data_IF_904831592238
#
_entry.id   IF_904831592238
#
_cell.length_a   1.000
_cell.length_b   1.000
_cell.length_c   1.000
_cell.angle_alpha   90.00
_cell.angle_beta   90.00
_cell.angle_gamma   90.00
#
_symmetry.space_group_name_H-M   'P 1'
#
loop_
_entity.id
_entity.type
_entity.pdbx_description
1 polymer ?
#
# COMPACT_ATOMS: atom_id res chain seq x y z
N UNK A 1 55.75 -3.35 6.10
CA UNK A 1 54.53 -2.30 5.02
C UNK A 1 54.90 -1.29 4.48
N UNK A 2 54.84 -1.75 2.92
CA UNK A 2 54.82 -0.48 2.14
C UNK A 2 54.49 0.88 1.83
N UNK A 3 55.06 1.95 2.57
CA UNK A 3 54.89 3.18 2.15
C UNK A 3 54.03 3.71 1.32
N UNK A 4 52.43 3.86 1.90
CA UNK A 4 51.63 3.94 0.33
C UNK A 4 52.02 5.49 0.11
N UNK A 5 52.02 5.34 -1.39
CA UNK A 5 52.18 7.06 -2.26
C UNK A 5 50.87 8.04 -1.31
N UNK A 6 51.24 9.08 -1.73
CA UNK A 6 50.40 10.18 -1.29
C UNK A 6 48.95 10.45 -1.92
N UNK A 7 49.26 10.07 -3.47
CA UNK A 7 48.35 9.80 -4.53
C UNK A 7 47.39 8.36 -3.66
N UNK A 8 48.20 7.11 -3.56
CA UNK A 8 47.06 6.28 -3.31
C UNK A 8 46.56 6.51 -1.81
N UNK A 9 46.60 6.94 -0.95
CA UNK A 9 46.00 7.42 -0.04
C UNK A 9 44.99 8.05 -0.01
N UNK A 10 44.71 9.03 -1.13
CA UNK A 10 44.06 10.11 -1.38
C UNK A 10 42.79 9.22 -2.20
N UNK A 11 43.47 8.49 -3.00
CA UNK A 11 42.34 7.61 -3.47
C UNK A 11 41.37 6.55 -2.93
N UNK A 12 42.63 5.96 -1.99
CA UNK A 12 41.74 5.08 -0.61
C UNK A 12 40.98 5.91 0.31
N UNK A 13 40.72 6.91 0.53
CA UNK A 13 39.83 8.42 1.31
C UNK A 13 38.44 8.41 0.41
N UNK A 14 38.62 8.88 -0.99
CA UNK A 14 37.76 9.32 -2.03
C UNK A 14 37.33 7.61 -2.20
N UNK A 15 37.59 6.63 -2.09
CA UNK A 15 36.82 5.78 -2.70
C UNK A 15 35.93 5.49 -1.16
N UNK A 16 36.08 5.57 -0.09
CA UNK A 16 35.56 5.32 1.55
C UNK A 16 34.80 6.04 1.79
N UNK A 17 34.98 7.55 1.64
CA UNK A 17 33.91 8.48 1.67
C UNK A 17 32.58 8.06 0.60
N UNK A 18 33.15 7.88 -0.59
CA UNK A 18 32.04 7.70 -1.71
C UNK A 18 31.26 6.46 -1.42
N UNK A 19 31.83 5.49 -0.78
CA UNK A 19 31.30 4.23 -0.60
C UNK A 19 30.37 4.44 1.09
N UNK A 20 30.43 5.63 2.04
CA UNK A 20 29.44 5.73 2.86
C UNK A 20 28.50 6.60 2.57
N UNK A 21 28.96 7.51 1.54
CA UNK A 21 27.84 8.84 0.48
C UNK A 21 26.81 7.93 0.34
N UNK A 22 26.97 6.41 -0.50
CA UNK A 22 26.66 5.76 -1.03
C UNK A 22 25.56 4.41 -0.47
N UNK A 23 25.94 4.37 0.73
CA UNK A 23 25.70 3.53 1.76
C UNK A 23 24.51 4.46 2.86
N UNK A 24 24.41 5.50 2.99
CA UNK A 24 24.30 6.47 3.57
C UNK A 24 22.44 6.74 2.74
N UNK A 25 22.57 7.32 0.89
CA UNK A 25 21.57 7.73 0.43
C UNK A 25 20.62 6.30 0.49
N UNK A 26 21.05 5.00 0.18
CA UNK A 26 20.56 4.18 -0.38
C UNK A 26 19.59 3.53 0.29
N UNK A 27 20.10 3.69 2.74
CA UNK A 27 19.43 3.81 3.20
C UNK A 27 18.69 4.64 3.41
N UNK A 28 18.64 5.47 3.09
CA UNK A 28 17.33 7.01 3.39
C UNK A 28 16.57 6.31 2.17
N UNK A 29 16.62 6.18 1.06
CA UNK A 29 15.88 5.98 -0.09
C UNK A 29 15.29 4.63 0.38
N UNK A 30 15.47 3.90 1.03
CA UNK A 30 14.48 2.79 1.49
C UNK A 30 13.79 3.06 3.05
N UNK A 31 13.67 3.66 3.61
CA UNK A 31 13.55 4.08 4.32
C UNK A 31 12.03 5.16 4.04
N UNK A 32 12.26 5.62 3.04
CA UNK A 32 11.50 6.89 2.14
C UNK A 32 10.51 5.59 1.52
N UNK A 33 10.78 5.15 0.82
CA UNK A 33 10.44 3.80 0.21
C UNK A 33 9.18 2.85 0.85
N UNK A 34 9.75 2.61 2.16
CA UNK A 34 8.89 1.79 3.31
C UNK A 34 7.93 2.93 4.02
N UNK A 35 8.31 4.02 4.49
CA UNK A 35 7.40 5.25 4.93
C UNK A 35 6.07 5.59 4.03
N UNK A 36 6.42 6.02 2.71
CA UNK A 36 5.47 6.24 1.72
C UNK A 36 4.41 5.27 1.43
N UNK A 37 5.18 4.21 1.68
CA UNK A 37 3.74 2.58 1.74
C UNK A 37 3.59 2.63 -0.24
N UNK A 38 4.94 2.95 -0.87
CA UNK A 38 5.32 2.57 -2.36
C UNK A 38 5.71 0.87 -2.34
N UNK A 39 6.28 0.50 -0.92
CA UNK A 39 6.26 -0.81 -1.25
C UNK A 39 4.96 -1.68 -1.07
N UNK A 40 4.16 -1.52 -0.61
CA UNK A 40 2.72 -2.31 -0.24
C UNK A 40 1.90 -1.70 -2.08
N UNK A 41 2.04 -0.67 -2.71
CA UNK A 41 2.05 -1.19 -3.86
C UNK A 41 2.10 -1.61 -4.74
N UNK A 42 3.88 -1.86 -4.71
CA UNK A 42 4.49 -2.49 -5.79
C UNK A 42 4.16 -4.22 -5.30
N UNK A 43 4.24 -4.20 -4.24
CA UNK A 43 3.93 -5.91 -3.42
C UNK A 43 2.03 -6.05 -3.58
N UNK A 44 1.79 -5.52 -4.27
CA UNK A 44 -0.12 -5.45 -4.12
C UNK A 44 -0.29 -6.81 -5.90
N UNK A 45 1.01 -6.97 -6.23
CA UNK A 45 1.00 -7.96 -7.17
C UNK A 45 0.80 -9.50 -6.54
N UNK A 46 -0.69 -10.35 -7.15
CA UNK A 46 -0.15 -11.99 -6.74
C UNK A 46 0.96 -12.27 -6.93
N UNK A 47 1.33 -12.74 -5.34
CA UNK A 47 2.42 -13.68 -5.35
C UNK A 47 3.85 -12.84 -3.87
N UNK A 48 3.50 -11.52 -3.89
CA UNK A 48 4.26 -11.15 -3.11
C UNK A 48 3.50 -10.54 -1.39
N UNK A 49 2.79 -10.98 -1.14
CA UNK A 49 2.40 -11.11 -0.03
C UNK A 49 2.69 -10.38 0.89
N UNK A 50 2.68 -8.91 1.81
CA UNK A 50 3.52 -8.97 3.19
C UNK A 50 3.93 -9.87 4.03
N UNK A 51 5.65 -10.25 4.57
CA UNK A 51 5.75 -11.13 5.27
C UNK A 51 4.88 -11.14 6.40
N UNK A 52 4.90 -13.13 6.89
CA UNK A 52 3.67 -13.39 8.30
C UNK A 52 3.77 -12.31 9.47
N UNK A 53 5.33 -11.28 9.77
CA UNK A 53 5.65 -10.80 10.61
C UNK A 53 5.36 -8.96 10.70
N UNK A 54 5.05 -8.85 9.13
CA UNK A 54 4.34 -7.37 8.88
C UNK A 54 2.91 -7.38 8.88
N UNK A 55 2.40 -8.34 8.88
CA UNK A 55 1.08 -8.38 9.42
C UNK A 55 1.10 -8.30 11.01
N UNK A 56 0.61 -7.06 11.81
CA UNK A 56 0.42 -6.76 12.56
C UNK A 56 -1.35 -7.38 12.90
N UNK A 57 -1.03 -8.33 13.38
CA UNK A 57 -2.31 -9.20 13.68
C UNK A 57 -2.78 -7.82 15.28
N UNK A 58 -3.47 -6.94 14.62
CA UNK A 58 -4.30 -6.33 15.70
C UNK A 58 -4.91 -7.31 16.38
N UNK A 59 -4.99 -7.59 17.90
CA UNK A 59 -5.26 -8.39 18.77
C UNK A 59 -7.08 -8.24 19.14
N UNK A 60 -7.27 -7.26 18.12
CA UNK A 60 -8.38 -6.71 17.82
C UNK A 60 -9.07 -8.23 16.87
N UNK A 61 -9.98 -8.75 17.10
CA UNK A 61 -10.65 -10.35 16.48
C UNK A 61 -11.21 -9.02 15.32
N UNK A 62 -10.07 -8.60 14.11
CA UNK A 62 -10.72 -8.13 12.89
C UNK A 62 -11.88 -9.02 12.63
N UNK A 63 -13.41 -8.42 12.27
CA UNK A 63 -14.58 -9.27 12.40
C UNK A 63 -14.35 -9.77 10.50
N UNK A 64 -13.45 -11.01 11.29
CA UNK A 64 -13.34 -11.66 9.75
C UNK A 64 -14.68 -12.10 9.07
N UNK A 65 -15.32 -11.06 8.56
CA UNK A 65 -16.65 -11.32 8.00
C UNK A 65 -16.04 -12.42 6.83
N UNK A 66 -16.20 -13.74 7.03
CA UNK A 66 -16.82 -14.39 6.06
C UNK A 66 -17.57 -15.13 5.21
N UNK A 67 -17.91 -14.79 4.34
CA UNK A 67 -18.97 -15.32 3.54
C UNK A 67 -18.81 -16.27 2.94
N UNK A 68 -19.83 -17.54 3.29
CA UNK A 68 -19.71 -18.42 2.91
C UNK A 68 -19.45 -18.92 1.23
N UNK A 69 -18.51 -19.73 0.48
CA UNK A 69 -18.16 -19.80 -0.74
C UNK A 69 -19.91 -20.20 -1.71
N UNK A 70 -20.82 -21.03 -0.91
CA UNK A 70 -21.70 -21.09 -1.39
C UNK A 70 -22.89 -20.74 -0.69
N UNK A 71 -23.83 -19.57 -1.21
CA UNK A 71 -25.47 -18.70 -0.61
C UNK A 71 -26.23 -19.82 -1.26
N UNK A 72 -27.11 -19.53 -1.14
CA UNK A 72 -28.64 -20.25 -2.28
C UNK A 72 -28.78 -19.27 -2.67
N UNK A 73 -28.58 -20.09 -4.11
CA UNK A 73 -29.42 -19.00 -5.32
C UNK A 73 -31.13 -19.11 -5.80
N UNK A 74 -31.66 -18.02 -4.83
CA UNK A 74 -33.20 -18.74 -5.37
C UNK A 74 -33.23 -17.46 -6.19
N UNK A 75 -35.01 -17.68 -6.44
CA UNK A 75 -35.39 -16.05 -7.34
C UNK A 75 -35.21 -14.64 -6.13
N UNK A 76 -35.52 -14.58 -5.10
CA UNK A 76 -35.66 -13.42 -4.21
C UNK A 76 -34.04 -12.89 -4.40
N UNK A 77 -33.15 -14.09 -4.05
CA UNK A 77 -31.71 -13.33 -3.79
C UNK A 77 -31.20 -12.61 -4.68
N UNK A 78 -31.52 -13.25 -6.11
CA UNK A 78 -31.08 -12.61 -7.59
C UNK A 78 -32.41 -10.91 -7.74
N UNK A 79 -33.56 -11.30 -7.74
CA UNK A 79 -34.08 -9.92 -7.65
C UNK A 79 -33.90 -8.64 -6.49
N UNK A 80 -33.19 -9.32 -5.24
CA UNK A 80 -33.02 -8.43 -4.73
C UNK A 80 -31.57 -7.87 -4.89
N UNK A 81 -30.63 -8.60 -5.46
CA UNK A 81 -29.24 -8.45 -6.41
C UNK A 81 -29.25 -7.21 -7.62
N UNK A 82 -30.46 -7.66 -8.27
CA UNK A 82 -31.03 -7.09 -8.99
C UNK A 82 -31.04 -5.09 -8.89
N UNK A 83 -31.88 -5.30 -8.30
CA UNK A 83 -32.55 -3.99 -7.47
C UNK A 83 -31.14 -3.60 -6.70
N UNK A 84 -30.79 -3.69 -5.79
CA UNK A 84 -29.39 -3.28 -5.19
C UNK A 84 -28.38 -2.38 -6.46
N UNK A 85 -28.00 -3.59 -7.56
CA UNK A 85 -27.12 -3.25 -8.42
C UNK A 85 -27.95 -1.93 -9.33
N UNK A 86 -29.00 -2.04 -9.67
CA UNK A 86 -29.27 -0.83 -10.36
C UNK A 86 -29.48 0.54 -9.66
N UNK A 87 -29.60 0.24 -8.15
CA UNK A 87 -29.39 1.33 -7.29
C UNK A 87 -27.77 1.84 -7.91
N UNK A 88 -27.20 1.10 -6.86
CA UNK A 88 -25.66 1.54 -7.47
C UNK A 88 -25.26 1.79 -8.91
N UNK A 89 -25.66 1.54 -9.52
CA UNK A 89 -25.56 1.92 -11.09
C UNK A 89 -25.91 3.16 -11.07
N UNK A 90 -27.33 3.54 -10.75
CA UNK A 90 -27.93 4.90 -10.66
C UNK A 90 -27.07 6.03 -9.79
N UNK A 91 -26.40 5.21 -8.88
CA UNK A 91 -25.73 6.42 -8.17
C UNK A 91 -24.40 6.97 -8.80
N UNK A 92 -23.59 5.60 -9.47
CA UNK A 92 -22.26 6.04 -10.13
C UNK A 92 -22.59 6.63 -11.60
N UNK A 93 -23.98 6.72 -12.25
CA UNK A 93 -24.15 7.37 -13.32
C UNK A 93 -24.49 8.67 -12.79
N UNK A 94 -24.74 9.06 -11.66
CA UNK A 94 -24.72 10.32 -10.94
C UNK A 94 -23.64 11.24 -10.92
N UNK A 95 -22.47 10.14 -10.41
CA UNK A 95 -21.17 11.30 -10.60
C UNK A 95 -20.93 12.11 -11.76
N UNK A 96 -20.76 13.37 -11.20
CA UNK A 96 -20.07 14.38 -11.86
C UNK A 96 -18.90 13.92 -12.60
N UNK A 97 -17.62 13.64 -12.10
CA UNK A 97 -16.83 13.58 -12.91
C UNK A 97 -16.26 11.76 -11.27
N UNK A 98 -16.62 10.39 -12.61
CA UNK A 98 -16.57 9.19 -11.84
C UNK A 98 -14.99 9.39 -11.60
N UNK A 99 -13.75 9.85 -11.68
CA UNK A 99 -12.04 9.48 -11.63
C UNK A 99 -11.55 10.95 -11.37
N UNK A 100 -12.40 11.79 -10.06
CA UNK A 100 -12.16 12.59 -9.22
C UNK A 100 -11.32 12.16 -8.27
N UNK A 101 -10.52 12.81 -8.16
CA UNK A 101 -9.86 12.85 -6.24
C UNK A 101 -10.91 12.50 -5.60
N UNK A 102 -11.57 13.47 -5.18
CA UNK A 102 -12.89 13.55 -4.59
C UNK A 102 -13.50 12.06 -3.99
N UNK A 103 -13.78 11.57 -5.21
CA UNK A 103 -14.29 10.25 -4.98
C UNK A 103 -13.82 8.73 -4.16
N UNK A 104 -12.04 9.62 -3.69
CA UNK A 104 -11.62 8.89 -3.29
C UNK A 104 -11.35 9.11 -1.79
N UNK A 105 -11.70 10.15 -1.13
CA UNK A 105 -11.98 10.97 -0.07
C UNK A 105 -12.54 9.93 1.23
N UNK A 106 -12.14 10.22 2.32
CA UNK A 106 -12.25 9.30 3.58
C UNK A 106 -14.12 10.09 3.63
N UNK A 107 -14.56 11.13 3.49
CA UNK A 107 -15.78 10.84 3.58
C UNK A 107 -16.89 10.66 2.65
N UNK A 108 -16.12 10.35 1.01
CA UNK A 108 -17.17 9.91 -0.37
C UNK A 108 -17.09 8.31 0.12
N UNK A 109 -15.97 7.72 0.58
CA UNK A 109 -16.10 6.65 1.09
C UNK A 109 -16.28 5.90 2.17
N UNK A 110 -17.10 6.61 2.92
CA UNK A 110 -17.75 6.70 4.44
C UNK A 110 -16.94 6.63 5.77
N UNK A 111 -15.60 6.61 5.52
CA UNK A 111 -14.56 6.77 6.55
C UNK A 111 -14.93 7.90 7.13
N UNK A 112 -15.26 7.77 8.64
CA UNK A 112 -15.61 8.92 9.30
C UNK A 112 -13.73 9.39 9.92
N UNK A 113 -12.95 10.51 9.27
CA UNK A 113 -12.55 11.15 10.07
C UNK A 113 -12.23 10.77 11.78
N UNK A 114 -11.57 10.38 12.41
CA UNK A 114 -11.31 10.27 14.06
C UNK A 114 -11.27 11.65 14.47
N UNK A 115 -12.17 11.99 15.00
CA UNK A 115 -12.37 12.92 15.90
C UNK A 115 -10.63 13.52 16.14
N UNK A 116 -10.87 14.99 15.71
CA UNK A 116 -9.41 15.60 16.75
C UNK A 116 -9.52 16.09 18.10
#
# INVERSE_FOLDING_TARGET
>A
MPKMSSGGRNLMRLGLIATLITILTTTISLVIYHNSGDIYLDRSRPGFLPEKHEVKHDDQPEKTYSFPESGNLDSKTLEEFRENFKKTLEDTKNLKDPFSADNLSDDFVGLKSPNK
#
